data_IF_180677771443
#
_entry.id   IF_180677771443
#
_cell.length_a   1.000
_cell.length_b   1.000
_cell.length_c   1.000
_cell.angle_alpha   90.00
_cell.angle_beta   90.00
_cell.angle_gamma   90.00
#
_symmetry.space_group_name_H-M   'P 1'
#
loop_
_entity.id
_entity.type
_entity.pdbx_description
1 polymer ?
#
# COMPACT_ATOMS: atom_id res chain seq x y z
N UNK A 1 24.17 -14.74 16.65
CA UNK A 1 22.94 -14.30 15.55
C UNK A 1 23.18 -15.13 14.33
N UNK A 2 22.36 -15.81 14.23
CA UNK A 2 21.71 -16.71 12.94
C UNK A 2 21.90 -15.54 11.82
N UNK A 3 22.00 -16.53 10.36
CA UNK A 3 22.33 -15.54 9.09
C UNK A 3 20.66 -14.70 8.98
N UNK A 4 19.75 -15.24 9.34
CA UNK A 4 18.77 -14.68 8.93
C UNK A 4 18.32 -13.48 10.24
N UNK A 5 18.97 -13.38 11.50
CA UNK A 5 18.70 -12.47 11.82
C UNK A 5 20.05 -11.20 11.73
N UNK A 6 20.72 -11.73 11.23
CA UNK A 6 22.25 -10.77 10.64
C UNK A 6 21.43 -10.11 9.22
N UNK A 7 20.57 -10.71 8.53
CA UNK A 7 20.05 -9.96 6.97
C UNK A 7 18.69 -9.24 7.98
N UNK A 8 18.26 -9.12 9.04
CA UNK A 8 17.23 -8.88 9.28
C UNK A 8 17.38 -7.71 10.12
N UNK A 9 18.51 -7.96 10.75
CA UNK A 9 19.49 -6.50 11.55
C UNK A 9 19.46 -5.57 10.14
N UNK A 10 20.52 -6.19 9.30
CA UNK A 10 20.81 -4.95 8.47
C UNK A 10 19.76 -4.26 7.45
N UNK A 11 18.24 -4.97 7.36
CA UNK A 11 17.44 -4.66 6.35
C UNK A 11 16.95 -3.46 7.49
N UNK A 12 16.74 -3.67 8.80
CA UNK A 12 16.52 -2.70 9.75
C UNK A 12 17.35 -1.37 9.79
N UNK A 13 18.49 -1.42 10.09
CA UNK A 13 19.60 -0.16 9.54
C UNK A 13 19.78 0.31 8.33
N UNK A 14 19.23 -0.64 7.20
CA UNK A 14 18.79 -0.01 5.79
C UNK A 14 17.74 1.36 6.11
N UNK A 15 16.59 0.17 6.47
CA UNK A 15 15.13 1.26 6.16
C UNK A 15 15.35 2.29 7.47
N UNK A 16 15.99 1.96 8.73
CA UNK A 16 15.84 3.24 9.63
C UNK A 16 16.66 4.66 9.22
N UNK A 17 18.12 3.97 8.30
CA UNK A 17 18.51 5.29 7.75
C UNK A 17 17.77 6.09 6.69
N UNK A 18 16.80 5.49 6.42
CA UNK A 18 15.84 6.78 5.45
C UNK A 18 14.85 7.30 6.73
N UNK A 19 14.83 7.17 7.43
CA UNK A 19 13.39 7.00 8.14
C UNK A 19 13.29 8.81 8.20
N UNK A 20 13.77 9.80 8.21
CA UNK A 20 13.36 11.10 8.17
C UNK A 20 13.75 11.64 6.74
N UNK A 21 14.16 10.66 5.89
CA UNK A 21 14.42 11.11 4.47
C UNK A 21 13.44 10.35 3.55
N UNK A 22 12.29 11.56 3.17
CA UNK A 22 11.28 10.71 2.45
C UNK A 22 11.68 10.50 0.97
N UNK A 23 13.04 11.12 0.48
CA UNK A 23 13.82 11.28 -0.66
C UNK A 23 14.41 9.85 -0.95
N UNK A 24 15.20 9.12 0.29
CA UNK A 24 15.62 8.23 0.60
C UNK A 24 14.67 6.93 0.27
N UNK A 25 13.81 7.21 1.44
CA UNK A 25 12.53 6.33 1.24
C UNK A 25 12.12 5.97 -0.19
N UNK A 26 11.83 6.80 -1.10
CA UNK A 26 11.36 6.45 -2.32
C UNK A 26 12.76 6.00 -3.37
N UNK A 27 14.00 6.46 -3.05
CA UNK A 27 14.93 5.62 -3.66
C UNK A 27 15.18 4.68 -3.28
N UNK A 28 15.31 3.88 -2.01
CA UNK A 28 15.39 2.40 -1.79
C UNK A 28 14.09 1.59 -2.95
N UNK A 29 13.52 1.91 -3.17
CA UNK A 29 12.10 1.18 -3.97
C UNK A 29 12.51 1.76 -5.42
N UNK A 30 12.78 2.71 -5.74
CA UNK A 30 13.05 3.26 -7.17
C UNK A 30 14.84 2.14 -7.33
N UNK A 31 15.83 2.09 -6.87
CA UNK A 31 16.62 1.04 -7.03
C UNK A 31 16.26 -0.62 -7.08
N UNK A 32 14.92 -0.85 -5.97
CA UNK A 32 14.94 -2.29 -6.09
C UNK A 32 14.03 -2.65 -7.08
N UNK A 33 13.52 -1.45 -7.94
CA UNK A 33 12.53 -1.98 -8.91
C UNK A 33 13.20 -1.87 -10.24
N UNK A 34 14.73 -1.44 -10.29
CA UNK A 34 15.42 -0.60 -11.52
C UNK A 34 16.29 -2.46 -11.56
N UNK A 35 16.34 -3.04 -10.93
CA UNK A 35 17.01 -4.50 -10.35
C UNK A 35 15.88 -5.65 -10.86
N UNK A 36 14.68 -5.11 -10.05
CA UNK A 36 13.74 -6.36 -10.01
C UNK A 36 12.16 -5.80 -10.60
N UNK A 37 12.29 -5.01 -11.89
CA UNK A 37 11.36 -4.62 -11.74
C UNK A 37 10.10 -4.85 -13.12
N UNK A 38 11.04 -6.12 -13.55
CA UNK A 38 10.98 -6.54 -15.17
C UNK A 38 11.13 -5.47 -15.95
N UNK A 39 12.76 -5.81 -17.23
CA UNK A 39 13.29 -4.67 -17.88
C UNK A 39 12.32 -5.19 -19.26
N UNK A 40 11.61 -5.52 -19.23
CA UNK A 40 10.71 -5.66 -20.77
C UNK A 40 10.15 -4.90 -21.17
N UNK A 41 10.16 -3.58 -20.52
CA UNK A 41 9.84 -2.47 -21.23
C UNK A 41 11.01 -1.25 -21.01
N UNK A 42 12.04 -1.16 -22.45
CA UNK A 42 12.56 -0.26 -22.38
C UNK A 42 11.51 1.27 -23.43
N UNK A 43 10.99 1.24 -21.97
CA UNK A 43 9.94 2.68 -22.23
C UNK A 43 8.44 2.56 -21.53
N UNK A 44 9.06 3.08 -20.34
CA UNK A 44 8.46 4.05 -19.39
C UNK A 44 7.08 3.67 -18.11
N UNK A 45 7.39 1.50 -18.48
CA UNK A 45 5.87 0.96 -17.57
C UNK A 45 6.32 -0.78 -16.84
N UNK A 46 7.02 -0.57 -15.92
CA UNK A 46 7.48 -1.57 -15.05
C UNK A 46 6.36 -1.65 -13.85
N UNK A 47 6.29 -3.16 -13.13
CA UNK A 47 5.16 -3.43 -12.54
C UNK A 47 5.56 -2.89 -11.12
N UNK A 48 6.55 -2.00 -10.58
CA UNK A 48 6.33 -0.98 -9.99
C UNK A 48 5.90 0.44 -9.80
N UNK A 49 5.31 1.10 -10.70
CA UNK A 49 5.15 1.86 -11.43
C UNK A 49 4.42 2.72 -10.45
N UNK A 50 3.41 2.24 -10.21
CA UNK A 50 2.12 2.24 -9.36
C UNK A 50 2.57 2.56 -7.72
N UNK A 51 3.33 1.79 -7.11
CA UNK A 51 4.12 2.10 -5.89
C UNK A 51 5.15 3.73 -5.61
N UNK A 52 5.92 3.50 -6.67
CA UNK A 52 6.57 4.88 -6.42
C UNK A 52 6.09 6.01 -7.37
N UNK A 53 4.41 5.91 -7.43
CA UNK A 53 3.87 7.19 -7.75
C UNK A 53 3.06 7.66 -6.48
N UNK A 54 2.72 6.42 -5.74
CA UNK A 54 2.44 6.40 -4.74
C UNK A 54 3.13 7.10 -3.12
N UNK A 55 4.58 6.79 -3.37
CA UNK A 55 5.32 7.32 -2.78
C UNK A 55 5.55 8.50 -2.94
N UNK A 56 6.03 9.14 -3.97
CA UNK A 56 5.56 10.51 -4.13
C UNK A 56 4.58 10.97 -3.89
N UNK A 57 3.12 10.82 -3.51
CA UNK A 57 1.84 11.25 -3.43
C UNK A 57 2.77 11.81 -2.11
N UNK A 58 2.55 10.56 -0.79
CA UNK A 58 3.09 10.68 0.25
C UNK A 58 4.30 11.61 0.68
N UNK A 59 5.24 11.94 -0.39
CA UNK A 59 6.22 12.94 -0.26
C UNK A 59 5.27 14.01 -0.08
N UNK A 60 4.67 14.40 -1.63
CA UNK A 60 4.04 15.68 -2.01
C UNK A 60 2.94 16.23 -1.16
N UNK A 61 1.96 14.94 -0.36
CA UNK A 61 1.12 15.43 1.25
C UNK A 61 1.74 16.08 1.77
N UNK A 62 3.14 15.21 2.38
CA UNK A 62 3.64 15.86 3.82
C UNK A 62 3.48 14.77 4.55
N UNK A 63 2.64 13.16 4.27
CA UNK A 63 2.50 12.27 5.15
C UNK A 63 3.88 11.61 5.82
N UNK A 64 4.63 11.46 4.85
CA UNK A 64 6.42 11.53 5.38
C UNK A 64 7.48 12.29 5.80
N UNK A 65 6.93 13.39 6.07
CA UNK A 65 7.44 14.59 6.89
C UNK A 65 8.61 14.57 8.10
N UNK A 66 9.58 15.02 9.04
CA UNK A 66 9.81 14.43 10.28
C UNK A 66 8.61 15.10 11.29
N UNK A 67 8.91 13.71 12.33
CA UNK A 67 7.55 13.74 13.75
C UNK A 67 7.84 15.08 14.21
N UNK A 68 8.50 15.93 13.93
CA UNK A 68 8.94 17.09 14.71
C UNK A 68 8.96 18.59 13.83
N UNK A 69 8.12 19.57 14.39
CA UNK A 69 8.40 20.99 13.39
C UNK A 69 6.52 21.07 13.33
N UNK A 70 6.53 22.59 12.34
CA UNK A 70 5.64 23.12 12.11
C UNK A 70 4.73 22.38 10.89
N UNK A 71 5.18 21.45 10.65
CA UNK A 71 4.50 20.49 9.39
C UNK A 71 5.08 19.09 9.55
N UNK A 72 5.03 18.67 10.67
CA UNK A 72 4.97 17.28 11.40
C UNK A 72 4.14 16.18 10.62
N UNK A 73 4.96 14.88 9.94
CA UNK A 73 4.39 13.77 8.81
C UNK A 73 3.75 13.07 9.78
N UNK A 74 2.50 12.12 9.38
CA UNK A 74 2.34 11.23 10.31
C UNK A 74 3.36 10.21 10.87
N UNK A 75 2.92 9.77 11.86
CA UNK A 75 3.18 8.20 12.80
C UNK A 75 3.10 7.42 12.47
N UNK A 76 1.78 7.30 11.54
CA UNK A 76 0.90 6.02 11.60
C UNK A 76 1.35 5.61 10.25
N UNK A 77 1.54 6.62 8.65
CA UNK A 77 1.64 6.51 7.11
C UNK A 77 3.41 6.04 7.37
N UNK A 78 4.68 6.92 8.41
CA UNK A 78 5.72 6.64 8.69
C UNK A 78 6.09 4.76 9.08
N UNK A 79 4.73 4.14 10.01
CA UNK A 79 5.41 3.42 10.46
C UNK A 79 4.66 2.30 9.19
N UNK A 80 3.84 2.36 8.30
CA UNK A 80 3.13 1.39 7.44
C UNK A 80 4.10 1.30 6.62
N UNK A 81 4.72 2.77 6.16
CA UNK A 81 5.55 2.63 5.13
C UNK A 81 7.57 1.98 5.82
N UNK A 82 7.44 2.02 6.12
CA UNK A 82 8.56 2.17 6.90
C UNK A 82 8.43 0.56 7.03
N UNK A 83 7.31 -0.51 7.80
CA UNK A 83 7.11 -2.31 7.36
C UNK A 83 7.23 -2.53 6.54
N UNK A 84 7.14 -1.67 5.43
CA UNK A 84 6.42 -1.68 4.13
C UNK A 84 8.13 -1.88 3.33
N UNK A 85 9.16 -1.05 3.35
CA UNK A 85 10.68 -1.27 2.80
C UNK A 85 11.02 -2.68 3.69
N UNK A 86 10.89 -2.40 5.25
CA UNK A 86 12.04 -3.50 5.82
C UNK A 86 11.60 -5.44 5.04
N UNK A 87 10.02 -5.02 4.79
CA UNK A 87 10.01 -6.53 4.39
C UNK A 87 10.42 -6.47 2.84
N UNK A 88 10.74 -5.60 2.39
CA UNK A 88 11.36 -5.86 0.42
C UNK A 88 12.67 -5.84 0.98
N UNK A 89 13.19 -5.23 1.76
CA UNK A 89 14.64 -4.88 1.90
C UNK A 89 15.13 -6.33 2.08
N UNK A 90 15.06 -6.57 3.29
CA UNK A 90 15.07 -8.15 3.95
C UNK A 90 14.86 -9.06 2.52
N UNK A 91 13.93 -9.23 2.13
CA UNK A 91 13.47 -10.07 0.70
C UNK A 91 14.64 -10.25 -0.44
N UNK A 92 15.05 -8.67 -0.48
CA UNK A 92 16.22 -8.18 -1.11
C UNK A 92 17.72 -9.15 -0.90
N UNK A 93 17.84 -8.33 0.38
CA UNK A 93 18.77 -8.98 1.23
C UNK A 93 19.12 -10.51 1.09
N UNK A 94 18.22 -11.38 1.46
CA UNK A 94 18.10 -12.65 1.24
C UNK A 94 18.52 -13.12 0.02
N UNK A 95 17.75 -12.40 -1.04
CA UNK A 95 18.11 -13.17 -2.47
C UNK A 95 19.40 -12.53 -2.64
N UNK A 96 20.21 -11.56 -2.31
CA UNK A 96 21.22 -11.26 -2.54
C UNK A 96 22.60 -12.37 -1.76
N UNK A 97 22.12 -12.87 -0.71
CA UNK A 97 22.80 -13.54 -0.07
C UNK A 97 23.48 -15.18 -0.61
N UNK A 98 22.07 -15.33 -1.23
CA UNK A 98 22.17 -16.87 -2.00
C UNK A 98 21.63 -17.76 -1.18
N UNK A 99 21.35 -17.60 0.26
CA UNK A 99 21.06 -18.49 1.03
C UNK A 99 19.02 -18.89 0.98
N UNK A 100 18.38 -19.75 1.43
CA UNK A 100 17.12 -20.42 1.89
C UNK A 100 16.98 -20.18 3.16
N UNK A 101 15.83 -19.08 3.49
CA UNK A 101 15.38 -19.47 4.94
C UNK A 101 14.07 -20.25 5.47
N UNK A 102 13.96 -20.51 6.46
CA UNK A 102 12.85 -21.28 6.10
C UNK A 102 11.69 -20.15 7.76
N UNK A 103 10.71 -19.91 7.41
CA UNK A 103 9.68 -19.50 8.77
C UNK A 103 9.43 -17.91 8.72
N UNK A 104 9.65 -17.13 7.24
CA UNK A 104 10.02 -15.79 6.90
C UNK A 104 8.82 -15.18 6.68
N UNK A 105 8.72 -14.19 7.24
CA UNK A 105 7.65 -13.14 7.32
C UNK A 105 6.48 -13.63 6.19
N UNK A 106 5.73 -13.81 5.77
CA UNK A 106 5.34 -13.88 4.90
C UNK A 106 5.26 -13.09 3.41
N UNK A 107 4.83 -11.59 3.68
CA UNK A 107 5.32 -10.55 2.86
C UNK A 107 6.96 -10.37 2.40
N UNK A 108 7.91 -11.08 3.16
CA UNK A 108 8.80 -11.04 2.92
C UNK A 108 9.36 -12.47 2.00
N UNK A 109 8.52 -13.73 1.84
CA UNK A 109 8.34 -14.54 0.97
C UNK A 109 7.82 -13.82 -0.27
N UNK A 110 6.78 -13.29 -0.22
CA UNK A 110 6.12 -13.06 -1.49
C UNK A 110 6.64 -12.38 -1.96
N UNK A 111 7.72 -11.29 -1.67
CA UNK A 111 8.90 -10.09 -2.38
C UNK A 111 9.93 -11.12 -3.25
N UNK A 112 10.58 -12.52 -2.31
CA UNK A 112 11.10 -13.57 -2.85
C UNK A 112 10.65 -14.23 -3.99
N UNK A 113 8.79 -14.29 -4.08
CA UNK A 113 8.35 -15.06 -4.84
C UNK A 113 8.30 -14.19 -6.17
N UNK A 114 8.33 -12.74 -5.87
CA UNK A 114 7.99 -11.25 -7.10
C UNK A 114 9.51 -11.68 -7.48
N UNK A 115 10.65 -11.54 -6.86
CA UNK A 115 12.19 -11.51 -7.15
C UNK A 115 12.24 -12.66 -8.28
N UNK A 116 12.22 -13.51 -7.85
CA UNK A 116 11.95 -15.01 -8.72
C UNK A 116 11.55 -14.95 -10.04
N UNK A 117 9.84 -14.46 -9.81
CA UNK A 117 8.73 -14.30 -10.90
C UNK A 117 8.47 -13.29 -11.09
N UNK A 118 9.05 -12.10 -11.67
CA UNK A 118 8.21 -11.02 -11.70
C UNK A 118 6.76 -10.64 -12.52
N UNK A 119 6.00 -10.70 -12.01
CA UNK A 119 4.32 -10.43 -12.76
C UNK A 119 2.92 -9.58 -12.37
N UNK A 120 2.12 -9.43 -12.20
CA UNK A 120 1.26 -8.24 -11.88
C UNK A 120 0.74 -9.34 -10.14
N UNK A 121 0.85 -10.86 -10.58
CA UNK A 121 0.06 -12.30 -8.87
C UNK A 121 1.34 -11.18 -8.13
N UNK A 122 2.12 -11.97 -8.42
CA UNK A 122 3.40 -11.93 -7.17
C UNK A 122 3.56 -10.70 -6.79
N UNK A 123 3.49 -9.52 -7.76
CA UNK A 123 3.51 -8.21 -7.32
C UNK A 123 2.30 -7.64 -6.30
N UNK A 124 1.42 -8.17 -6.39
CA UNK A 124 0.21 -7.78 -5.82
C UNK A 124 0.32 -8.26 -4.70
N UNK A 125 0.52 -9.59 -4.41
CA UNK A 125 0.56 -10.32 -3.70
C UNK A 125 1.85 -9.81 -2.04
N UNK A 126 3.30 -9.34 -3.14
CA UNK A 126 3.90 -8.80 -1.88
C UNK A 126 3.55 -7.63 -1.68
N UNK A 127 2.95 -6.59 -2.60
CA UNK A 127 2.91 -5.36 -1.83
C UNK A 127 1.87 -5.10 -1.03
N UNK A 128 0.53 -5.93 -1.53
CA UNK A 128 -0.86 -5.66 -0.90
C UNK A 128 0.08 -6.22 1.08
N UNK A 129 0.08 -7.62 0.90
CA UNK A 129 1.14 -8.50 1.83
C UNK A 129 1.70 -7.67 2.70
N UNK A 130 2.35 -6.40 2.57
CA UNK A 130 3.35 -5.92 3.03
C UNK A 130 2.46 -4.77 3.83
N UNK A 131 1.45 -3.94 3.05
CA UNK A 131 1.02 -2.96 3.88
C UNK A 131 -0.14 -3.52 4.72
N UNK A 132 -0.97 -4.44 4.54
CA UNK A 132 -1.52 -5.24 5.31
C UNK A 132 -1.13 -5.25 6.89
N UNK A 133 0.15 -5.62 6.62
CA UNK A 133 1.25 -5.93 8.05
C UNK A 133 1.79 -4.69 8.74
N UNK A 134 1.73 -4.02 7.78
CA UNK A 134 2.01 -2.55 8.40
C UNK A 134 1.04 -2.11 8.32
N UNK A 135 -0.45 -2.51 8.42
CA UNK A 135 -1.48 -1.54 9.35
C UNK A 135 -1.40 -2.30 10.12
N UNK A 136 -1.36 -3.98 10.39
CA UNK A 136 -1.23 -4.53 11.79
C UNK A 136 -0.37 -3.74 12.68
N UNK A 137 1.11 -3.71 12.47
CA UNK A 137 1.95 -3.05 13.20
C UNK A 137 1.60 -1.56 13.47
N UNK A 138 1.40 -0.70 12.96
CA UNK A 138 0.78 0.39 12.81
C UNK A 138 -0.92 0.39 13.64
N UNK A 139 -1.68 -0.31 14.48
CA UNK A 139 -2.71 -0.04 14.39
C UNK A 139 -3.08 1.06 15.58
N UNK A 140 -2.36 0.50 16.61
CA UNK A 140 -2.20 2.18 17.94
C UNK A 140 -2.24 3.36 17.12
N UNK A 141 -0.96 3.47 16.29
CA UNK A 141 -0.76 4.65 15.80
C UNK A 141 -1.91 5.28 14.68
N UNK A 142 -3.23 4.37 14.07
CA UNK A 142 -4.01 4.75 13.58
C UNK A 142 -5.32 5.45 14.29
N UNK A 143 -5.41 5.25 15.39
CA UNK A 143 -6.02 5.84 16.87
C UNK A 143 -5.66 7.03 16.97
N UNK A 144 -4.66 7.46 16.76
CA UNK A 144 -4.48 9.51 17.16
C UNK A 144 -4.66 9.96 15.77
N UNK A 145 -4.54 9.29 14.57
CA UNK A 145 -5.44 10.35 13.14
C UNK A 145 -6.78 10.53 13.50
N UNK A 146 -6.91 11.62 12.79
CA UNK A 146 -8.32 12.02 12.41
C UNK A 146 -9.39 11.26 11.70
N UNK A 147 -10.35 11.55 12.61
CA UNK A 147 -12.03 10.48 12.08
C UNK A 147 -11.69 10.41 9.91
N UNK A 148 -11.24 11.43 9.54
CA UNK A 148 -10.80 11.53 8.21
C UNK A 148 -10.03 11.15 7.66
N UNK A 149 -8.41 11.34 8.37
CA UNK A 149 -7.81 10.27 7.82
C UNK A 149 -7.90 8.49 8.24
N UNK A 150 -8.40 8.53 8.95
CA UNK A 150 -8.80 7.17 9.79
C UNK A 150 -9.91 6.44 8.26
N UNK A 151 -10.66 7.32 7.96
CA UNK A 151 -11.94 7.24 7.07
C UNK A 151 -11.18 6.84 5.43
N UNK A 152 -10.13 7.87 5.33
CA UNK A 152 -9.23 7.41 3.99
C UNK A 152 -8.16 6.65 4.20
N UNK A 153 -7.57 5.84 5.33
CA UNK A 153 -7.10 4.68 5.47
C UNK A 153 -7.60 3.52 5.04
N UNK A 154 -9.08 3.50 5.29
CA UNK A 154 -9.98 2.41 4.89
C UNK A 154 -10.37 2.40 3.23
N UNK A 155 -10.26 3.60 3.21
CA UNK A 155 -10.62 3.93 1.27
C UNK A 155 -8.85 3.42 0.44
N UNK A 156 -7.82 3.88 1.07
CA UNK A 156 -6.52 3.42 0.58
C UNK A 156 -6.81 1.73 0.37
N UNK A 157 -7.34 1.29 1.67
CA UNK A 157 -7.10 -0.50 1.70
C UNK A 157 -8.17 -0.89 1.26
N UNK A 158 -9.11 -0.74 1.03
CA UNK A 158 -10.33 -1.27 -0.22
C UNK A 158 -10.07 -1.26 -1.38
N UNK A 159 -9.02 -0.05 -1.61
CA UNK A 159 -9.27 0.34 -3.25
C UNK A 159 -7.68 -0.70 -3.78
N UNK A 160 -7.23 -0.63 -2.48
CA UNK A 160 -5.57 -1.45 -3.06
C UNK A 160 -6.03 -3.08 -3.22
N UNK A 161 -6.89 -3.63 -1.94
CA UNK A 161 -7.60 -5.23 -2.47
C UNK A 161 -8.20 -5.00 -3.38
N UNK A 162 -9.12 -4.19 -4.00
CA UNK A 162 -10.38 -4.57 -5.00
C UNK A 162 -9.31 -4.71 -6.49
N UNK A 163 -8.13 -3.80 -6.18
CA UNK A 163 -7.21 -3.60 -7.51
C UNK A 163 -6.62 -4.91 -7.60
N UNK A 164 -6.00 -5.68 -6.15
CA UNK A 164 -5.59 -6.81 -6.62
C UNK A 164 -6.38 -7.40 -7.25
N UNK A 165 -7.62 -7.88 -6.23
CA UNK A 165 -8.91 -8.88 -6.84
C UNK A 165 -8.74 -9.07 -9.04
N UNK A 166 -8.58 -7.88 -8.93
CA UNK A 166 -8.50 -7.96 -10.86
C UNK A 166 -7.95 -8.96 -11.49
N UNK A 167 -6.24 -8.93 -10.57
CA UNK A 167 -5.44 -9.67 -11.18
C UNK A 167 -5.39 -11.63 -10.82
N UNK A 168 -6.12 -11.39 -9.76
CA UNK A 168 -6.38 -13.08 -9.10
C UNK A 168 -7.88 -13.24 -9.50
N UNK A 169 -8.31 -12.87 -10.46
CA UNK A 169 -9.29 -13.65 -11.60
C UNK A 169 -10.93 -13.09 -11.00
N UNK A 170 -10.88 -12.71 -9.91
CA UNK A 170 -12.41 -12.22 -8.93
C UNK A 170 -12.52 -11.12 -10.00
N UNK A 171 -13.89 -11.09 -10.74
CA UNK A 171 -14.45 -9.72 -11.21
C UNK A 171 -15.58 -9.66 -10.23
N UNK A 172 -15.78 -8.26 -10.12
CA UNK A 172 -16.57 -7.72 -9.34
C UNK A 172 -17.67 -6.48 -10.39
N UNK A 173 -17.88 -7.41 -11.45
CA UNK A 173 -19.00 -6.76 -12.59
C UNK A 173 -17.80 -6.37 -13.74
N UNK A 174 -18.38 -5.86 -14.65
CA UNK A 174 -18.12 -6.04 -15.85
C UNK A 174 -16.85 -4.61 -16.40
N UNK A 175 -16.80 -3.68 -15.30
CA UNK A 175 -15.75 -2.94 -15.47
C UNK A 175 -14.76 -2.88 -14.54
N UNK A 176 -14.02 -4.11 -14.12
CA UNK A 176 -12.86 -4.56 -13.46
C UNK A 176 -11.53 -4.39 -14.27
N UNK A 177 -12.11 -4.92 -15.25
CA UNK A 177 -10.55 -5.32 -16.14
C UNK A 177 -9.74 -3.66 -16.77
N UNK A 178 -10.32 -2.74 -16.70
CA UNK A 178 -10.03 -1.63 -17.37
C UNK A 178 -8.63 -0.74 -15.87
N UNK A 179 -9.10 -1.15 -14.69
CA UNK A 179 -8.54 -0.83 -13.70
C UNK A 179 -7.59 -1.63 -13.02
N UNK A 180 -7.33 -2.92 -13.46
CA UNK A 180 -6.50 -3.66 -12.91
C UNK A 180 -4.72 -3.91 -13.62
N UNK A 181 -4.31 -3.25 -14.45
CA UNK A 181 -2.83 -3.46 -14.71
C UNK A 181 -2.27 -2.69 -14.12
N UNK A 182 -1.44 -3.11 -13.25
CA UNK A 182 -0.05 -2.43 -12.31
C UNK A 182 0.80 -1.54 -13.53
N UNK A 183 0.93 -2.02 -14.83
CA UNK A 183 1.67 -1.50 -15.95
C UNK A 183 0.85 0.00 -16.37
N UNK A 184 -0.54 -0.18 -16.29
CA UNK A 184 -1.48 0.99 -17.26
C UNK A 184 -0.99 2.15 -16.39
N UNK A 185 -1.30 2.92 -16.97
CA UNK A 185 -1.46 4.15 -17.32
C UNK A 185 -2.81 4.82 -16.26
N UNK A 186 -3.61 4.12 -15.96
CA UNK A 186 -5.07 4.34 -14.62
C UNK A 186 -4.08 4.15 -13.80
N UNK A 187 -3.71 3.53 -13.10
CA UNK A 187 -2.94 3.80 -11.99
C UNK A 187 -2.37 5.32 -11.31
N UNK A 188 -1.72 5.49 -11.89
CA UNK A 188 -0.92 6.85 -12.45
C UNK A 188 -1.96 7.91 -12.38
N UNK A 189 -2.79 7.66 -13.00
CA UNK A 189 -3.86 8.96 -13.13
C UNK A 189 -4.61 9.02 -11.75
N UNK A 190 -4.79 7.67 -11.50
CA UNK A 190 -5.71 7.65 -10.27
C UNK A 190 -5.09 8.79 -9.02
N UNK A 191 -3.69 7.84 -8.71
CA UNK A 191 -2.65 8.70 -7.90
C UNK A 191 -2.53 10.54 -8.05
N UNK A 192 -2.87 10.84 -8.87
CA UNK A 192 -2.73 12.44 -9.61
C UNK A 192 -4.31 13.13 -9.45
N UNK A 193 -4.69 12.48 -9.12
CA UNK A 193 -6.43 13.01 -8.63
C UNK A 193 -6.82 13.04 -7.54
N UNK A 194 -7.18 14.17 -6.72
CA UNK A 194 -7.37 14.98 -5.69
C UNK A 194 -8.68 13.74 -4.98
N UNK A 195 -9.25 13.97 -5.80
CA UNK A 195 -10.47 13.29 -5.65
C UNK A 195 -10.24 11.97 -5.03
N UNK A 196 -9.28 11.05 -5.78
CA UNK A 196 -8.86 9.96 -5.14
C UNK A 196 -7.55 10.05 -3.68
N UNK A 197 -7.05 11.22 -4.11
CA UNK A 197 -6.11 11.05 -2.87
C UNK A 197 -5.47 12.54 -2.53
N UNK A 198 -6.14 12.85 -1.40
CA UNK A 198 -6.03 14.21 -0.97
C UNK A 198 -4.18 15.05 -0.98
N UNK A 199 -4.29 16.10 -0.73
CA UNK A 199 -3.26 16.74 -1.04
C UNK A 199 -2.51 17.08 0.11
N UNK A 200 -3.46 17.40 1.16
CA UNK A 200 -2.94 18.15 2.60
C UNK A 200 -2.64 16.87 3.13
N UNK A 201 -1.40 16.87 4.36
CA UNK A 201 -1.61 16.06 5.80
C UNK A 201 -1.32 16.91 6.87
N UNK A 202 -2.01 17.52 7.77
CA UNK A 202 -3.49 16.88 7.59
C UNK A 202 -4.56 17.17 6.62
N UNK A 203 -5.66 16.71 6.48
CA UNK A 203 -6.99 17.01 5.42
C UNK A 203 -7.38 18.15 5.76
N UNK A 204 -7.13 19.30 4.69
CA UNK A 204 -7.72 20.34 4.28
C UNK A 204 -9.50 20.04 4.29
N UNK A 205 -9.99 21.38 4.86
CA UNK A 205 -11.64 21.24 4.90
C UNK A 205 -12.14 20.84 3.40
N UNK A 206 -11.16 20.98 2.24
CA UNK A 206 -11.68 20.41 0.88
C UNK A 206 -11.97 19.35 0.58
N UNK A 207 -10.51 19.05 1.42
CA UNK A 207 -10.39 17.11 1.34
C UNK A 207 -10.80 16.41 1.44
N UNK A 208 -11.51 17.11 3.01
CA UNK A 208 -12.50 16.52 3.96
C UNK A 208 -13.84 16.00 2.94
N UNK A 209 -14.18 17.03 1.77
CA UNK A 209 -15.23 16.75 1.01
C UNK A 209 -15.71 15.63 -0.13
N UNK A 210 -14.02 15.65 -0.33
CA UNK A 210 -13.90 13.91 -1.54
C UNK A 210 -13.76 12.97 -0.59
N UNK A 211 -13.33 12.36 0.19
CA UNK A 211 -13.00 11.34 1.08
C UNK A 211 -14.07 11.30 1.87
N UNK A 212 -15.30 11.80 2.17
CA UNK A 212 -16.58 12.41 2.91
C UNK A 212 -17.70 11.92 1.80
N UNK A 213 -17.42 11.87 0.38
CA UNK A 213 -18.24 11.87 -0.59
C UNK A 213 -19.59 13.11 -0.65
N UNK A 214 -18.79 14.11 0.15
CA UNK A 214 -20.10 15.43 0.07
C UNK A 214 -19.22 16.03 -1.49
N UNK A 215 -18.62 16.10 -1.78
CA UNK A 215 -17.53 16.71 -2.98
C UNK A 215 -19.10 16.92 -3.79
N UNK A 216 -19.38 18.18 -4.53
CA UNK A 216 -20.84 18.26 -5.69
C UNK A 216 -20.28 18.40 -6.94
N UNK A 217 -19.01 18.28 -7.23
CA UNK A 217 -18.04 18.58 -8.74
C UNK A 217 -18.14 17.06 -9.39
N UNK A 218 -17.87 16.99 -10.68
CA UNK A 218 -17.89 16.05 -11.60
C UNK A 218 -16.36 14.74 -10.92
N UNK A 219 -15.61 15.49 -10.54
CA UNK A 219 -14.55 14.52 -9.72
C UNK A 219 -15.20 13.93 -8.75
N UNK A 220 -15.78 14.75 -7.66
CA UNK A 220 -16.39 14.08 -6.85
C UNK A 220 -17.60 12.71 -7.28
N UNK A 221 -18.10 13.02 -8.14
CA UNK A 221 -18.87 11.98 -8.57
C UNK A 221 -18.24 10.77 -9.23
N UNK A 222 -17.29 10.71 -10.17
CA UNK A 222 -16.57 10.12 -10.74
C UNK A 222 -16.39 8.85 -9.22
N UNK A 223 -15.46 9.60 -8.07
CA UNK A 223 -15.27 9.04 -6.98
C UNK A 223 -16.24 8.19 -6.53
N UNK A 224 -17.35 8.87 -6.05
CA UNK A 224 -18.71 8.38 -5.16
C UNK A 224 -19.06 6.70 -5.81
N UNK A 225 -19.22 7.12 -7.44
CA UNK A 225 -19.67 5.68 -8.27
C UNK A 225 -18.51 4.88 -8.19
N UNK A 226 -17.05 5.36 -8.42
CA UNK A 226 -16.07 3.97 -7.96
C UNK A 226 -16.40 3.23 -6.71
N UNK A 227 -16.39 3.86 -6.09
CA UNK A 227 -16.03 3.29 -4.16
C UNK A 227 -17.60 2.67 -3.58
N UNK A 228 -18.49 3.47 -4.36
CA UNK A 228 -20.04 3.24 -3.66
C UNK A 228 -20.49 2.05 -4.55
N UNK A 229 -20.38 2.22 -6.17
CA UNK A 229 -21.07 1.48 -6.77
C UNK A 229 -20.34 -0.21 -7.12
N UNK A 230 -19.12 0.16 -7.21
CA UNK A 230 -18.16 -1.12 -7.67
C UNK A 230 -17.45 -1.81 -6.50
N UNK A 231 -17.01 -0.97 -5.39
CA UNK A 231 -15.99 -2.08 -4.56
C UNK A 231 -17.10 -1.71 -3.38
N UNK A 232 -18.11 -0.84 -2.61
CA UNK A 232 -18.56 -0.59 -1.59
C UNK A 232 -19.60 -1.90 -1.05
N UNK A 233 -20.32 -2.58 -2.56
CA UNK A 233 -21.01 -3.41 -1.98
C UNK A 233 -20.84 -4.61 -1.76
N UNK A 234 -19.40 -5.06 -2.54
CA UNK A 234 -18.71 -5.95 -2.13
C UNK A 234 -17.56 -6.04 -0.84
N UNK A 235 -17.68 -5.46 -0.21
CA UNK A 235 -16.18 -5.12 0.81
C UNK A 235 -16.22 -6.70 1.60
N UNK A 236 -17.32 -7.28 2.55
CA UNK A 236 -17.25 -8.56 3.22
C UNK A 236 -16.39 -9.48 1.98
N UNK A 237 -16.50 -9.92 1.12
CA UNK A 237 -16.44 -10.70 -0.34
C UNK A 237 -15.04 -10.11 -0.55
N UNK A 238 -14.62 -8.95 -1.19
CA UNK A 238 -13.27 -8.87 -1.33
C UNK A 238 -12.29 -9.27 0.18
N UNK A 239 -12.74 -8.41 1.36
CA UNK A 239 -11.89 -8.58 2.29
C UNK A 239 -11.80 -10.20 2.92
N UNK A 240 -12.81 -11.01 2.75
CA UNK A 240 -12.30 -12.74 2.40
C UNK A 240 -11.79 -13.16 1.41
N UNK A 241 -11.91 -12.88 0.38
CA UNK A 241 -11.11 -13.76 -0.66
C UNK A 241 -9.36 -12.93 -0.85
N UNK A 242 -9.25 -11.50 -0.31
CA UNK A 242 -7.78 -10.75 -0.31
C UNK A 242 -7.44 -11.37 1.28
N UNK A 243 -7.80 -11.45 1.81
CA UNK A 243 -7.27 -12.41 3.45
C UNK A 243 -6.40 -13.43 2.88
N UNK A 244 -7.25 -14.60 1.96
CA UNK A 244 -6.73 -15.99 1.27
C UNK A 244 -5.23 -15.35 0.49
N UNK A 245 -5.84 -14.64 -0.77
CA UNK A 245 -4.32 -14.37 -1.36
C UNK A 245 -3.21 -14.05 -0.68
N UNK A 246 -3.14 -13.12 0.31
CA UNK A 246 -2.53 -12.70 1.38
C UNK A 246 -2.07 -13.17 2.47
N UNK A 247 -2.49 -14.24 2.71
CA UNK A 247 -2.14 -15.03 3.94
C UNK A 247 -2.51 -14.32 5.08
N UNK A 248 -3.28 -13.22 5.56
CA UNK A 248 -3.52 -12.38 6.39
C UNK A 248 -4.70 -12.79 7.12
N UNK A 249 -5.42 -13.07 7.71
CA UNK A 249 -6.20 -13.53 8.48
C UNK A 249 -7.20 -12.40 9.21
N UNK A 250 -6.10 -10.97 9.58
CA UNK A 250 -6.65 -10.25 10.29
C UNK A 250 -7.39 -8.95 9.59
N UNK A 251 -7.35 -9.26 8.09
CA UNK A 251 -8.13 -8.69 6.98
C UNK A 251 -9.74 -8.90 7.12
N UNK A 252 -9.94 -10.00 7.75
CA UNK A 252 -11.64 -10.17 7.81
C UNK A 252 -12.00 -9.21 9.20
N UNK A 253 -11.09 -9.17 9.95
CA UNK A 253 -11.70 -8.46 11.53
C UNK A 253 -11.66 -6.98 11.25
N UNK A 254 -11.30 -6.54 10.21
CA UNK A 254 -11.56 -4.85 9.20
C UNK A 254 -12.50 -4.67 8.77
N UNK A 255 -13.35 -5.73 8.05
CA UNK A 255 -14.80 -4.89 8.01
C UNK A 255 -15.70 -6.07 8.72
N UNK A 256 -16.68 -5.05 8.78
CA UNK A 256 -18.06 -5.27 9.31
C UNK A 256 -19.22 -5.32 9.05
N UNK A 257 -20.45 -5.48 8.59
CA UNK A 257 -21.52 -5.28 8.04
C UNK A 257 -21.50 -4.88 6.51
N UNK A 258 -20.47 -5.34 5.83
CA UNK A 258 -19.54 -4.46 4.72
C UNK A 258 -19.80 -3.13 4.86
N UNK A 259 -19.01 -2.56 5.69
CA UNK A 259 -18.20 -1.47 5.99
C UNK A 259 -16.67 -1.56 6.75
N UNK A 260 -15.96 -0.69 6.43
CA UNK A 260 -14.09 -1.04 6.69
C UNK A 260 -14.74 -0.44 8.11
N UNK A 261 -13.61 -0.50 9.06
CA UNK A 261 -13.92 -0.48 10.44
C UNK A 261 -12.35 -0.61 10.91
N UNK A 262 -11.29 -0.25 10.08
CA UNK A 262 -10.09 0.15 10.67
C UNK A 262 -10.09 1.44 11.45
N UNK A 263 -9.21 1.84 12.35
CA UNK A 263 -8.61 1.01 13.46
C UNK A 263 -9.42 0.16 14.18
N UNK A 264 -9.18 -1.18 14.35
CA UNK A 264 -9.97 -1.98 15.18
C UNK A 264 -9.48 -1.80 16.72
N UNK A 265 -10.35 -1.62 17.74
CA UNK A 265 -10.13 -1.93 19.33
C UNK A 265 -9.48 -2.95 19.48
N UNK A 266 -8.04 -3.23 20.52
CA UNK A 266 -7.39 -4.79 20.69
C UNK A 266 -8.61 -5.28 21.53
N UNK A 267 -9.25 -6.10 21.61
CA UNK A 267 -10.45 -6.78 22.31
C UNK A 267 -9.83 -7.32 23.29
#
# INVERSE_FOLDING_TARGET
MNKLEILQEKAKVIVDGVSNDPQGRYQLRYEFYQKYGDPFAKGKEGLGNSELAFIKWEIKRGTLNALEGPHSGSPWWREVNSHFLYVATLAQLIKESGEAFQDLPVPASFWLDYIDTPNECSWYRAHNSSIISGYQVANRLAHNESIYEQCFMNIVLYRLLFAQSMVEGVSFGILGKIFANPRGFAVALITGVRAFYPDNYPMSKEDIKYVTHRARNFMGFIEDVFDKLLISPHLNRLYNEAANWNRSPILVDYVRNNKPIYPITEK
#
